data_IF_540522800970
#
_entry.id   IF_540522800970
#
_cell.length_a   1.000
_cell.length_b   1.000
_cell.length_c   1.000
_cell.angle_alpha   90.00
_cell.angle_beta   90.00
_cell.angle_gamma   90.00
#
_symmetry.space_group_name_H-M   'P 1'
#
loop_
_entity.id
_entity.type
_entity.pdbx_description
1 polymer ?
#
# COMPACT_ATOMS: atom_id res chain seq x y z
N UNK A 1 19.90 16.98 14.29
CA UNK A 1 21.23 16.51 14.49
C UNK A 1 21.61 15.92 15.11
N UNK A 2 21.27 14.32 14.97
CA UNK A 2 20.89 13.20 15.94
C UNK A 2 22.64 12.58 16.05
N UNK A 3 23.07 12.58 17.65
CA UNK A 3 24.64 12.27 18.29
C UNK A 3 24.69 10.90 17.93
N UNK A 4 26.19 10.60 17.57
CA UNK A 4 26.36 9.40 17.16
C UNK A 4 26.19 8.20 18.50
N UNK A 5 25.98 6.82 17.83
CA UNK A 5 26.12 6.02 18.73
C UNK A 5 27.01 5.71 19.56
N UNK A 6 27.11 5.73 21.04
CA UNK A 6 28.38 5.84 21.87
C UNK A 6 28.98 4.46 21.51
N UNK A 7 28.26 3.36 20.87
CA UNK A 7 28.77 2.38 21.01
C UNK A 7 29.80 2.20 19.86
N UNK A 8 31.35 1.36 20.41
CA UNK A 8 32.37 1.58 19.32
C UNK A 8 32.07 0.39 18.48
N UNK A 9 30.96 -0.91 18.70
CA UNK A 9 30.63 -1.74 17.48
C UNK A 9 29.82 -1.39 16.86
N UNK A 10 28.26 -0.46 17.36
CA UNK A 10 27.48 0.22 16.38
C UNK A 10 28.45 1.20 15.14
N UNK A 11 29.49 1.88 15.53
CA UNK A 11 29.47 2.60 14.92
C UNK A 11 30.80 1.85 13.70
N UNK A 12 31.79 1.03 14.39
CA UNK A 12 32.66 -0.12 13.19
C UNK A 12 31.76 -0.35 12.18
N UNK A 13 29.65 -1.42 12.45
CA UNK A 13 28.75 -1.47 11.84
C UNK A 13 28.56 -0.21 10.73
N UNK A 14 28.10 1.13 11.38
CA UNK A 14 27.69 1.72 10.26
C UNK A 14 29.12 2.25 9.26
N UNK A 15 30.39 2.51 9.86
CA UNK A 15 31.34 2.63 9.01
C UNK A 15 31.33 1.54 7.82
N UNK A 16 31.26 0.21 8.02
CA UNK A 16 31.28 -0.68 7.18
C UNK A 16 30.12 -0.46 6.22
N UNK A 17 29.06 -0.56 6.71
CA UNK A 17 28.21 -0.45 5.78
C UNK A 17 27.86 0.90 4.96
N UNK A 18 28.82 2.24 4.95
CA UNK A 18 29.08 3.07 4.09
C UNK A 18 29.58 2.81 3.07
N UNK A 19 31.22 1.66 3.79
CA UNK A 19 32.04 1.57 2.77
C UNK A 19 31.48 0.71 1.59
N UNK A 20 30.54 0.18 2.31
CA UNK A 20 30.14 -0.82 0.73
C UNK A 20 28.81 -1.05 0.12
N UNK A 21 28.25 0.86 0.62
CA UNK A 21 27.21 1.19 -0.35
C UNK A 21 28.44 1.93 -1.44
N UNK A 22 29.16 2.84 -1.05
CA UNK A 22 30.25 3.27 -1.74
C UNK A 22 30.70 2.75 -2.82
N UNK A 23 31.05 1.25 -2.18
CA UNK A 23 31.57 0.49 -3.64
C UNK A 23 29.96 -0.25 -4.48
N UNK A 24 29.37 -0.18 -4.09
CA UNK A 24 27.84 -0.55 -4.41
C UNK A 24 27.59 0.65 -5.82
N UNK A 25 27.61 1.91 -5.29
CA UNK A 25 27.53 3.19 -6.07
C UNK A 25 28.70 2.95 -7.25
N UNK A 26 30.16 2.75 -7.09
CA UNK A 26 31.58 2.52 -7.94
C UNK A 26 30.95 1.44 -8.79
N UNK A 27 30.27 0.36 -8.21
CA UNK A 27 30.44 -1.08 -9.32
C UNK A 27 29.11 -0.48 -10.50
N UNK A 28 27.86 0.05 -9.98
CA UNK A 28 26.91 0.15 -10.53
C UNK A 28 26.89 1.23 -12.26
N UNK A 29 28.00 1.06 -12.63
CA UNK A 29 28.52 2.80 -13.12
C UNK A 29 29.29 1.94 -14.20
N UNK A 30 29.72 0.89 -14.49
CA UNK A 30 30.23 0.35 -15.64
C UNK A 30 29.99 -1.01 -15.96
N UNK A 31 29.90 -2.20 -16.60
CA UNK A 31 30.11 -3.14 -16.93
C UNK A 31 31.10 -3.35 -16.91
N UNK A 32 31.53 -4.76 -16.25
CA UNK A 32 32.87 -5.33 -15.71
C UNK A 32 33.49 -6.67 -17.03
N UNK A 33 34.48 -5.98 -18.08
CA UNK A 33 34.88 -6.68 -18.79
C UNK A 33 35.89 -8.15 -18.58
N UNK A 34 35.69 -8.60 -17.54
CA UNK A 34 36.41 -9.67 -17.12
C UNK A 34 36.05 -10.68 -16.71
N UNK A 35 35.03 -11.34 -18.07
CA UNK A 35 34.49 -13.03 -18.40
C UNK A 35 35.62 -13.18 -19.68
N UNK A 36 36.39 -14.23 -18.97
CA UNK A 36 37.14 -14.56 -20.13
C UNK A 36 36.83 -16.02 -20.13
N UNK A 37 36.09 -16.54 -21.46
CA UNK A 37 35.74 -18.01 -21.61
C UNK A 37 34.18 -18.29 -22.37
N UNK A 38 33.49 -17.46 -23.32
CA UNK A 38 32.78 -17.65 -23.91
C UNK A 38 32.81 -17.64 -25.63
N UNK A 39 33.73 -17.83 -25.92
CA UNK A 39 34.18 -18.48 -27.39
C UNK A 39 33.86 -19.45 -28.12
N UNK A 40 33.80 -20.50 -27.66
CA UNK A 40 33.45 -22.16 -27.61
C UNK A 40 31.99 -22.22 -27.70
N UNK A 41 31.23 -21.25 -26.58
CA UNK A 41 29.75 -21.38 -26.57
C UNK A 41 29.07 -20.50 -27.66
N UNK A 42 30.32 -19.62 -28.63
CA UNK A 42 29.81 -18.46 -29.68
C UNK A 42 29.20 -19.13 -30.43
N UNK A 43 30.03 -20.56 -31.08
CA UNK A 43 30.09 -20.86 -31.82
C UNK A 43 29.32 -22.12 -32.20
N UNK A 44 29.13 -22.93 -31.24
CA UNK A 44 27.39 -23.58 -31.30
C UNK A 44 26.13 -23.07 -31.24
N UNK A 45 25.92 -22.10 -30.94
CA UNK A 45 24.97 -21.10 -30.79
C UNK A 45 24.53 -20.47 -32.00
N UNK A 46 26.08 -19.81 -33.13
CA UNK A 46 26.45 -19.54 -34.16
C UNK A 46 25.42 -20.38 -35.33
N UNK A 47 25.34 -21.39 -35.03
CA UNK A 47 24.76 -22.50 -36.24
C UNK A 47 23.28 -22.64 -36.12
N UNK A 48 22.80 -22.62 -34.46
CA UNK A 48 21.60 -22.82 -34.22
C UNK A 48 20.63 -21.52 -34.16
N UNK A 49 21.21 -20.55 -34.37
CA UNK A 49 19.99 -19.36 -34.10
C UNK A 49 19.13 -19.07 -35.25
N UNK A 50 19.71 -19.57 -36.77
CA UNK A 50 18.77 -19.59 -37.48
C UNK A 50 17.53 -20.09 -37.65
N UNK A 51 17.95 -21.32 -37.74
CA UNK A 51 16.72 -22.17 -37.03
C UNK A 51 15.88 -22.13 -35.88
N UNK A 52 16.57 -21.29 -34.72
CA UNK A 52 15.59 -21.04 -33.54
C UNK A 52 14.70 -19.44 -34.32
N UNK A 53 15.48 -18.62 -34.89
CA UNK A 53 14.99 -17.46 -35.42
C UNK A 53 13.88 -17.55 -36.28
N UNK A 54 13.52 -18.87 -37.86
CA UNK A 54 12.55 -19.02 -38.59
C UNK A 54 11.63 -19.41 -37.27
N UNK A 55 12.23 -20.31 -36.57
CA UNK A 55 10.70 -21.10 -35.36
C UNK A 55 10.06 -19.59 -34.64
N UNK A 56 10.80 -18.73 -34.38
CA UNK A 56 10.25 -17.74 -33.38
C UNK A 56 9.33 -17.26 -34.23
N UNK A 57 9.74 -16.41 -35.57
CA UNK A 57 9.04 -15.77 -36.25
C UNK A 57 7.56 -16.28 -37.03
N UNK A 58 8.01 -17.21 -37.19
CA UNK A 58 6.49 -18.91 -37.31
C UNK A 58 5.25 -18.45 -35.74
N UNK A 59 6.00 -18.34 -35.40
CA UNK A 59 5.39 -18.29 -33.42
C UNK A 59 4.83 -16.98 -33.31
N UNK A 60 5.43 -15.89 -33.48
CA UNK A 60 5.35 -14.30 -33.72
C UNK A 60 3.97 -13.74 -34.88
N UNK A 61 4.61 -14.93 -35.80
CA UNK A 61 3.33 -14.52 -36.44
C UNK A 61 1.78 -15.64 -36.54
N UNK A 62 1.99 -16.39 -35.86
CA UNK A 62 1.09 -16.85 -35.71
C UNK A 62 0.12 -16.71 -34.03
N UNK A 63 0.99 -15.91 -33.79
CA UNK A 63 0.09 -14.68 -32.48
C UNK A 63 -0.51 -13.76 -32.90
N UNK A 64 0.03 -13.35 -33.89
CA UNK A 64 -0.81 -11.94 -34.49
C UNK A 64 -1.61 -12.00 -35.33
N UNK A 65 -1.92 -13.10 -35.84
CA UNK A 65 -3.24 -13.95 -36.82
C UNK A 65 -4.12 -14.07 -35.41
N UNK A 66 -3.66 -14.59 -34.22
CA UNK A 66 -4.75 -14.74 -33.37
C UNK A 66 -4.72 -13.64 -32.71
N UNK A 67 -4.47 -12.60 -32.50
CA UNK A 67 -4.60 -11.31 -31.70
C UNK A 67 -5.65 -10.30 -32.93
N UNK A 68 -5.31 -10.27 -34.31
CA UNK A 68 -6.26 -9.98 -34.95
C UNK A 68 -7.71 -10.41 -34.89
N UNK A 69 -7.33 -12.26 -34.66
CA UNK A 69 -9.11 -12.74 -34.84
C UNK A 69 -9.80 -12.20 -33.29
N UNK A 70 -9.03 -12.33 -32.08
CA UNK A 70 -9.72 -11.63 -30.79
C UNK A 70 -10.46 -9.96 -30.49
N UNK A 71 -9.72 -9.26 -31.96
CA UNK A 71 -9.75 -8.11 -31.48
C UNK A 71 -11.23 -8.16 -32.11
N UNK A 72 -11.04 -8.66 -33.50
CA UNK A 72 -12.29 -9.18 -34.37
C UNK A 72 -13.59 -9.16 -33.39
N UNK A 73 -13.40 -10.40 -32.48
CA UNK A 73 -14.56 -10.60 -31.74
C UNK A 73 -14.30 -9.83 -30.41
N UNK A 74 -13.74 -9.27 -29.97
CA UNK A 74 -14.18 -8.26 -29.06
C UNK A 74 -15.20 -7.20 -29.86
N UNK A 75 -14.75 -6.53 -30.83
CA UNK A 75 -15.62 -5.42 -32.27
C UNK A 75 -16.89 -5.92 -31.73
N UNK A 76 -16.77 -7.38 -32.41
CA UNK A 76 -18.52 -8.06 -32.08
C UNK A 76 -18.87 -8.05 -30.89
N UNK A 77 -18.07 -8.16 -30.08
CA UNK A 77 -19.14 -8.61 -29.03
C UNK A 77 -19.69 -6.71 -28.33
N UNK A 78 -18.40 -5.87 -28.80
CA UNK A 78 -18.91 -4.55 -28.18
C UNK A 78 -19.60 -3.84 -28.87
N UNK A 79 -20.10 -4.30 -30.55
CA UNK A 79 -20.91 -3.83 -30.97
C UNK A 79 -22.36 -4.49 -30.61
N UNK A 80 -22.43 -5.51 -30.52
CA UNK A 80 -24.02 -6.54 -29.97
C UNK A 80 -24.26 -5.73 -28.46
N UNK A 81 -23.18 -5.54 -27.35
CA UNK A 81 -22.95 -4.93 -25.89
C UNK A 81 -23.71 -3.75 -26.10
N UNK A 82 -23.45 -2.72 -27.21
CA UNK A 82 -23.56 -1.27 -27.59
C UNK A 82 -25.39 -1.22 -27.90
N UNK A 83 -25.43 -2.23 -28.73
CA UNK A 83 -26.62 -2.28 -29.02
C UNK A 83 -28.03 -3.04 -28.16
N UNK A 84 -27.40 -3.83 -27.06
CA UNK A 84 -28.40 -4.23 -26.19
C UNK A 84 -28.52 -3.19 -24.94
N UNK A 85 -27.28 -2.30 -25.06
CA UNK A 85 -27.53 -1.03 -23.84
C UNK A 85 -28.27 0.10 -24.07
N UNK A 86 -28.50 0.07 -25.75
CA UNK A 86 -29.10 0.65 -26.57
C UNK A 86 -30.74 0.70 -26.50
N UNK A 87 -30.88 -0.38 -25.58
CA UNK A 87 -32.40 -1.43 -26.34
C UNK A 87 -33.18 -1.04 -24.74
N UNK A 88 -32.78 -0.55 -23.28
CA UNK A 88 -33.85 -0.45 -22.50
C UNK A 88 -33.42 0.62 -21.47
N UNK A 89 -34.46 1.63 -21.75
CA UNK A 89 -34.55 2.71 -20.75
C UNK A 89 -34.86 2.20 -19.21
N UNK A 90 -35.25 1.13 -19.19
CA UNK A 90 -35.81 0.54 -17.35
C UNK A 90 -34.24 0.30 -17.01
N UNK A 91 -33.18 -0.52 -17.83
CA UNK A 91 -31.91 -0.73 -16.72
C UNK A 91 -31.03 0.71 -16.27
N UNK A 92 -31.20 2.17 -17.34
CA UNK A 92 -30.53 3.41 -16.98
C UNK A 92 -31.24 3.79 -15.90
N UNK A 93 -32.91 3.85 -15.75
CA UNK A 93 -33.69 3.92 -14.78
C UNK A 93 -33.01 3.15 -13.07
N UNK A 94 -33.11 1.77 -13.64
CA UNK A 94 -32.57 1.26 -12.36
C UNK A 94 -31.19 1.75 -11.88
N UNK A 95 -30.45 2.28 -12.60
CA UNK A 95 -29.32 2.29 -12.17
C UNK A 95 -28.98 3.62 -11.77
N UNK A 96 -30.01 4.76 -12.02
CA UNK A 96 -29.48 5.80 -11.25
C UNK A 96 -30.42 5.73 -10.13
N UNK A 97 -31.50 5.22 -10.10
CA UNK A 97 -32.22 4.83 -8.49
C UNK A 97 -31.20 3.74 -7.61
N UNK A 98 -30.26 3.12 -8.38
CA UNK A 98 -29.34 2.74 -7.60
C UNK A 98 -28.02 3.31 -6.67
N UNK A 99 -27.96 4.62 -8.15
CA UNK A 99 -26.60 4.94 -7.53
C UNK A 99 -27.28 6.28 -6.50
N UNK A 100 -28.45 6.81 -6.43
CA UNK A 100 -29.27 7.62 -5.65
C UNK A 100 -29.33 7.28 -3.88
N UNK A 101 -29.86 5.45 -4.14
CA UNK A 101 -29.54 5.02 -2.96
C UNK A 101 -28.16 4.83 -2.34
N UNK A 102 -27.14 4.69 -3.38
CA UNK A 102 -25.95 4.51 -2.80
C UNK A 102 -25.57 6.03 -2.27
N UNK A 103 -25.71 7.07 -2.81
CA UNK A 103 -25.27 8.69 -2.13
C UNK A 103 -26.30 8.44 -0.92
N UNK A 104 -27.42 8.12 -0.65
CA UNK A 104 -28.24 8.47 0.39
C UNK A 104 -27.26 7.45 1.59
N UNK A 105 -27.07 6.52 1.22
CA UNK A 105 -26.40 5.52 2.34
C UNK A 105 -24.86 5.74 2.42
N UNK A 106 -24.58 6.67 1.56
CA UNK A 106 -23.03 7.50 2.42
C UNK A 106 -22.80 8.74 3.29
N UNK A 107 -24.15 9.28 2.93
CA UNK A 107 -24.32 10.41 3.53
C UNK A 107 -24.88 10.09 4.91
N UNK A 108 -25.85 9.16 5.17
CA UNK A 108 -26.33 8.16 5.90
C UNK A 108 -25.43 7.68 7.08
N UNK A 109 -23.88 7.43 6.56
CA UNK A 109 -23.10 6.89 6.72
C UNK A 109 -21.81 7.92 7.82
N UNK A 110 -21.79 9.17 6.73
CA UNK A 110 -21.29 9.95 7.27
C UNK A 110 -21.36 10.57 8.54
N UNK A 111 -23.30 10.78 8.56
CA UNK A 111 -23.91 11.53 9.55
C UNK A 111 -23.88 10.56 10.92
N UNK A 112 -23.56 9.38 10.62
CA UNK A 112 -23.26 8.35 11.80
C UNK A 112 -22.11 8.48 12.33
N UNK A 113 -21.14 8.64 11.15
CA UNK A 113 -19.83 8.85 11.74
C UNK A 113 -18.99 10.07 12.47
N UNK A 114 -20.05 11.10 12.16
CA UNK A 114 -19.81 12.12 12.78
C UNK A 114 -20.49 12.36 14.56
N UNK A 115 -21.69 11.50 14.77
CA UNK A 115 -22.47 11.25 15.67
C UNK A 115 -21.60 10.52 17.12
N UNK A 116 -20.38 9.12 16.37
CA UNK A 116 -19.65 8.51 16.84
C UNK A 116 -18.66 9.16 17.39
N UNK A 117 -17.64 10.13 16.78
CA UNK A 117 -16.54 11.12 17.10
C UNK A 117 -17.22 12.07 18.11
N UNK A 118 -18.36 12.45 17.92
CA UNK A 118 -19.30 13.66 19.12
C UNK A 118 -19.11 12.91 20.36
N UNK A 119 -19.69 11.72 20.20
CA UNK A 119 -19.67 10.86 21.51
C UNK A 119 -18.89 10.17 22.01
N UNK A 120 -17.59 9.92 21.16
CA UNK A 120 -16.20 9.90 21.93
C UNK A 120 -16.16 10.85 22.55
N UNK A 121 -15.50 12.14 22.18
CA UNK A 121 -15.31 13.48 22.71
C UNK A 121 -15.96 13.50 23.93
N UNK A 122 -17.60 13.47 24.16
CA UNK A 122 -18.15 13.93 25.28
C UNK A 122 -17.79 12.50 26.17
N UNK A 123 -17.21 11.11 26.04
CA UNK A 123 -17.54 9.97 26.67
C UNK A 123 -15.74 10.75 27.46
N UNK A 124 -14.74 10.90 26.44
CA UNK A 124 -13.74 11.04 26.92
C UNK A 124 -13.41 12.24 27.95
N UNK A 125 -14.04 13.35 27.58
CA UNK A 125 -14.42 14.81 28.98
C UNK A 125 -14.87 14.13 30.05
N UNK A 126 -15.78 13.46 29.52
CA UNK A 126 -16.35 12.70 31.35
C UNK A 126 -15.46 11.85 31.85
N UNK A 127 -14.39 11.22 31.61
CA UNK A 127 -13.34 10.43 31.84
C UNK A 127 -12.45 10.86 32.47
N UNK A 128 -12.04 12.46 32.06
CA UNK A 128 -11.04 13.12 32.45
C UNK A 128 -11.65 14.03 33.71
N UNK A 129 -12.95 14.38 33.29
CA UNK A 129 -13.38 14.98 35.06
C UNK A 129 -13.81 13.80 35.68
N UNK A 130 -14.11 12.53 35.30
CA UNK A 130 -13.53 11.71 36.72
C UNK A 130 -12.63 10.89 37.10
N UNK A 131 -11.66 11.41 36.59
CA UNK A 131 -10.23 11.23 37.02
C UNK A 131 -9.64 12.08 37.84
N UNK A 132 -10.01 14.09 37.52
CA UNK A 132 -9.89 14.71 38.30
C UNK A 132 -10.79 14.80 39.53
N UNK A 133 -11.83 14.04 39.75
CA UNK A 133 -12.55 14.15 41.05
C UNK A 133 -11.77 12.70 42.02
N UNK A 134 -11.59 11.88 41.31
CA UNK A 134 -10.42 11.02 42.15
C UNK A 134 -9.48 11.21 42.75
N UNK A 135 -8.83 12.23 41.99
CA UNK A 135 -7.68 12.71 42.88
C UNK A 135 -7.88 13.88 43.74
N UNK A 136 -8.87 14.76 43.59
CA UNK A 136 -9.56 15.52 44.86
C UNK A 136 -9.91 14.66 45.85
N UNK A 137 -10.58 13.45 45.32
CA UNK A 137 -10.87 12.40 46.67
C UNK A 137 -9.94 12.44 47.42
N UNK A 138 -8.73 12.05 47.05
CA UNK A 138 -7.68 10.56 47.28
C UNK A 138 -6.20 12.01 47.76
N UNK A 139 -6.67 13.21 47.74
CA UNK A 139 -5.88 14.44 48.37
C UNK A 139 -7.22 14.74 49.78
N UNK A 140 -8.05 15.20 49.90
CA UNK A 140 -9.15 14.92 50.99
C UNK A 140 -9.03 13.74 51.86
N UNK A 141 -8.62 12.71 51.83
CA UNK A 141 -8.99 11.64 51.98
C UNK A 141 -7.18 11.27 52.56
N UNK A 142 -6.25 12.16 52.70
CA UNK A 142 -4.84 12.11 52.51
C UNK A 142 -4.90 13.42 53.70
N UNK A 143 -5.29 14.06 53.52
CA UNK A 143 -5.35 15.31 54.45
C UNK A 143 -6.10 15.21 55.67
N UNK A 144 -7.43 14.14 55.53
CA UNK A 144 -8.10 14.21 56.88
C UNK A 144 -7.37 12.89 57.89
N UNK A 145 -6.53 12.18 56.97
CA UNK A 145 -5.95 11.11 57.79
C UNK A 145 -4.52 11.86 58.76
N UNK A 146 -4.09 12.51 57.69
CA UNK A 146 -3.21 13.52 58.35
C UNK A 146 -3.31 14.80 59.81
N UNK A 147 -4.62 15.11 59.44
CA UNK A 147 -5.03 15.83 60.70
C UNK A 147 -5.60 15.10 61.81
N UNK A 148 -6.32 13.69 61.77
CA UNK A 148 -6.47 12.91 62.56
C UNK A 148 -4.69 12.14 63.61
N UNK A 149 -3.66 12.73 62.71
CA UNK A 149 -2.31 12.03 63.48
C UNK A 149 -1.78 13.57 64.13
N UNK A 150 -2.39 14.74 64.02
CA UNK A 150 -1.96 16.06 64.37
C UNK A 150 -3.22 16.25 65.95
N UNK A 151 -4.26 15.40 65.87
CA UNK A 151 -4.91 15.92 67.32
C UNK A 151 -3.98 15.37 68.34
N UNK A 152 -3.69 15.75 69.80
CA UNK A 152 -3.16 14.95 71.03
C UNK A 152 -4.48 14.87 71.77
N UNK A 153 -4.32 13.48 72.14
CA UNK A 153 -5.59 13.26 73.42
C UNK A 153 -5.04 13.57 74.23
#
# INVERSE_FOLDING_TARGET
MAKPPTDPRLQRCLTRLEHLFASWEECNGKPDNHRKDDTEALFEDAYILPTKIFSLERKEQDIKNKLAKLEEVLESITARTLEFVLEDPSLHRQRDDASDGLDRLSEEHLSVLAEIVKSKDTSDKAMETNMEILEERHELEWFGRTLDHIEPA
#
